data_IF_772474835843
#
_entry.id   IF_772474835843
#
_cell.length_a   1.000
_cell.length_b   1.000
_cell.length_c   1.000
_cell.angle_alpha   90.00
_cell.angle_beta   90.00
_cell.angle_gamma   90.00
#
_symmetry.space_group_name_H-M   'P 1'
#
loop_
_entity.id
_entity.type
_entity.pdbx_description
1 polymer ?
#
# COMPACT_ATOMS: atom_id res chain seq x y z
N UNK A 1 -0.27 6.50 -6.67
CA UNK A 1 0.52 5.83 -5.91
C UNK A 1 -0.34 6.74 -4.12
N UNK A 2 -0.16 5.71 -2.95
CA UNK A 2 -1.37 5.76 -2.05
C UNK A 2 -0.27 5.30 -1.00
N UNK A 3 0.15 6.59 0.28
CA UNK A 3 0.90 6.34 1.38
C UNK A 3 0.35 5.79 2.86
N UNK A 4 1.26 4.97 3.00
CA UNK A 4 1.36 4.01 4.53
C UNK A 4 2.32 4.00 5.80
N UNK A 5 1.92 3.53 6.60
CA UNK A 5 3.06 3.98 8.07
C UNK A 5 3.51 2.98 8.66
N UNK A 6 5.09 2.52 8.84
CA UNK A 6 5.69 1.46 9.76
C UNK A 6 6.62 1.84 10.84
N UNK A 7 6.66 1.79 11.92
CA UNK A 7 7.84 2.44 12.96
C UNK A 7 8.18 0.66 13.42
N UNK A 8 9.74 0.56 12.83
CA UNK A 8 10.34 -0.41 13.55
C UNK A 8 10.17 -2.13 13.10
N UNK A 9 9.55 -2.76 12.29
CA UNK A 9 9.01 -4.02 11.71
C UNK A 9 8.49 -5.11 13.07
N UNK A 10 8.29 -4.42 14.27
CA UNK A 10 7.48 -5.27 14.97
C UNK A 10 6.51 -4.08 15.69
N UNK A 11 5.26 -4.63 15.83
CA UNK A 11 4.21 -4.31 16.46
C UNK A 11 4.82 -4.22 18.11
N UNK A 12 5.20 -2.71 18.40
CA UNK A 12 5.06 -2.34 20.12
C UNK A 12 4.78 -0.93 20.08
N UNK A 13 3.66 -1.11 20.80
CA UNK A 13 3.71 -0.18 22.46
C UNK A 13 2.64 1.19 22.18
N UNK A 14 1.67 1.09 21.33
CA UNK A 14 0.20 2.05 21.80
C UNK A 14 -0.63 1.01 21.17
N UNK A 15 -1.42 0.46 21.59
CA UNK A 15 -2.84 -0.31 21.28
C UNK A 15 -3.81 0.46 21.01
N UNK A 16 -4.18 1.78 21.60
CA UNK A 16 -4.74 2.85 21.19
C UNK A 16 -4.80 3.60 20.13
N UNK A 17 -3.96 4.15 19.68
CA UNK A 17 -3.52 4.95 18.26
C UNK A 17 -3.46 4.31 17.31
N UNK A 18 -2.98 2.98 17.13
CA UNK A 18 -2.83 1.78 15.75
C UNK A 18 -3.89 1.67 15.53
N UNK A 19 -4.62 1.14 17.14
CA UNK A 19 -6.02 1.00 16.32
C UNK A 19 -7.48 1.92 16.00
N UNK A 20 -6.79 3.24 16.57
CA UNK A 20 -7.81 4.37 15.77
C UNK A 20 -7.70 4.47 14.06
N UNK A 21 -6.31 4.54 14.32
CA UNK A 21 -6.16 5.03 12.64
C UNK A 21 -5.74 3.50 11.93
N UNK A 22 -5.83 2.55 11.86
CA UNK A 22 -5.50 0.96 11.44
C UNK A 22 -7.00 0.22 12.12
N UNK A 23 -7.77 0.34 13.03
CA UNK A 23 -8.67 -0.29 13.55
C UNK A 23 -9.88 -1.24 13.09
N UNK A 24 -9.46 -1.21 11.52
CA UNK A 24 -10.47 -2.76 10.75
C UNK A 24 -9.34 -3.32 10.31
N UNK A 25 -8.54 -3.25 9.68
CA UNK A 25 -7.74 -4.12 8.96
C UNK A 25 -7.57 -5.34 9.15
N UNK A 26 -8.13 -5.96 10.23
CA UNK A 26 -7.26 -7.67 11.37
C UNK A 26 -9.10 -8.12 11.25
N UNK A 27 -9.76 -7.42 11.69
CA UNK A 27 -10.96 -8.22 11.94
C UNK A 27 -12.60 -7.99 11.81
N UNK A 28 -12.57 -7.76 10.48
CA UNK A 28 -14.17 -8.37 9.55
C UNK A 28 -14.07 -8.56 8.01
N UNK A 29 -15.07 -9.43 8.12
CA UNK A 29 -15.11 -10.40 6.55
C UNK A 29 -15.90 -9.28 5.58
N UNK A 30 -14.97 -8.42 4.49
CA UNK A 30 -14.66 -8.07 3.76
C UNK A 30 -14.26 -8.93 2.42
N UNK A 31 -15.13 -9.54 2.12
CA UNK A 31 -15.05 -10.50 0.71
C UNK A 31 -14.52 -9.53 -0.42
N UNK A 32 -13.22 -9.97 -0.67
CA UNK A 32 -12.37 -9.73 -1.71
C UNK A 32 -11.90 -8.65 -1.45
N UNK A 33 -10.33 -8.57 -1.24
CA UNK A 33 -8.94 -7.72 -1.87
C UNK A 33 -9.31 -7.50 -3.28
N UNK A 34 -9.62 -6.11 -3.61
CA UNK A 34 -9.83 -5.80 -5.36
C UNK A 34 -8.99 -4.81 -6.08
N UNK A 35 -7.92 -4.31 -4.87
CA UNK A 35 -7.43 -3.66 -5.78
C UNK A 35 -5.54 -3.76 -5.08
N UNK A 36 -4.46 -3.45 -5.87
CA UNK A 36 -3.59 -3.89 -5.31
C UNK A 36 -2.75 -2.41 -5.82
N UNK A 37 -2.93 -1.28 -4.83
CA UNK A 37 -1.83 -0.12 -4.52
C UNK A 37 -0.61 -0.13 -5.31
N UNK A 38 0.18 0.76 -5.86
CA UNK A 38 1.06 1.45 -5.72
C UNK A 38 1.26 2.22 -4.16
N UNK A 39 1.56 1.89 -3.63
CA UNK A 39 1.47 2.50 -2.16
C UNK A 39 3.25 2.67 -1.54
N UNK A 40 3.21 3.80 -1.13
CA UNK A 40 4.68 3.82 -0.98
C UNK A 40 4.48 4.21 0.65
N UNK A 41 5.34 4.98 1.44
CA UNK A 41 5.09 5.09 2.90
C UNK A 41 6.86 5.75 3.65
N UNK A 42 6.48 6.34 4.34
CA UNK A 42 7.37 6.94 5.88
C UNK A 42 7.78 5.82 6.56
N UNK A 43 9.47 5.95 7.28
CA UNK A 43 10.31 5.03 7.53
C UNK A 43 11.00 5.33 8.27
N UNK A 44 10.87 5.62 9.99
CA UNK A 44 12.11 6.00 10.93
C UNK A 44 13.24 5.37 10.86
N UNK A 45 14.60 5.63 10.51
CA UNK A 45 14.99 4.62 10.70
C UNK A 45 15.73 4.37 12.10
N UNK A 46 15.78 2.99 12.70
CA UNK A 46 16.44 2.68 13.84
C UNK A 46 17.56 3.49 14.38
N UNK A 47 18.30 3.53 14.06
CA UNK A 47 19.62 4.02 13.70
C UNK A 47 19.49 6.05 14.15
N UNK A 48 18.64 6.37 13.80
CA UNK A 48 18.18 7.91 13.58
C UNK A 48 18.30 8.63 15.18
N UNK A 49 19.07 9.57 15.47
CA UNK A 49 19.09 10.16 16.56
C UNK A 49 17.81 11.17 16.92
N UNK A 50 17.58 11.45 15.92
CA UNK A 50 16.11 12.05 15.84
C UNK A 50 14.61 11.67 14.86
N UNK A 51 14.54 10.28 16.34
CA UNK A 51 13.32 9.67 16.39
C UNK A 51 12.04 10.20 16.40
N UNK A 52 12.21 10.96 18.12
CA UNK A 52 11.02 11.73 18.49
C UNK A 52 10.46 12.81 17.50
N UNK A 53 11.47 13.78 16.93
CA UNK A 53 11.24 14.98 16.16
C UNK A 53 10.60 14.21 14.88
N UNK A 54 11.02 13.67 14.69
CA UNK A 54 11.16 12.79 13.18
C UNK A 54 9.47 12.52 13.38
N UNK A 55 9.06 11.46 14.48
CA UNK A 55 7.58 11.28 14.94
C UNK A 55 6.38 12.25 15.10
N UNK A 56 7.35 13.33 15.91
CA UNK A 56 6.24 14.91 15.92
C UNK A 56 5.80 15.18 14.89
N UNK A 57 6.64 15.28 13.59
CA UNK A 57 6.92 15.98 12.94
C UNK A 57 5.83 15.59 11.49
N UNK A 58 5.86 14.04 11.79
CA UNK A 58 4.60 13.01 10.71
C UNK A 58 3.47 13.44 11.76
N UNK A 59 3.58 13.65 12.86
CA UNK A 59 2.57 13.72 13.90
C UNK A 59 1.36 14.86 13.13
N UNK A 60 2.43 15.69 13.28
CA UNK A 60 1.83 17.41 12.67
C UNK A 60 1.42 17.61 11.48
N UNK A 61 1.81 16.67 10.31
CA UNK A 61 1.29 17.11 9.07
C UNK A 61 0.12 16.31 9.18
N UNK A 62 0.02 14.83 9.81
CA UNK A 62 -1.20 14.39 9.44
C UNK A 62 -2.67 14.24 10.78
N UNK A 63 -2.17 15.41 11.48
CA UNK A 63 -3.02 16.40 12.36
C UNK A 63 -4.09 16.51 11.64
N UNK A 64 -3.80 17.49 10.57
CA UNK A 64 -5.14 18.53 9.62
C UNK A 64 -5.30 17.74 8.41
N UNK A 65 -6.63 17.65 8.21
CA UNK A 65 -7.02 17.65 6.91
C UNK A 65 -6.73 18.19 5.67
N UNK A 66 -6.14 19.33 6.24
CA UNK A 66 -5.97 20.20 5.07
C UNK A 66 -4.24 20.42 4.37
N UNK A 67 -4.04 19.66 5.02
CA UNK A 67 -2.15 19.23 4.55
C UNK A 67 -2.56 17.89 3.72
N UNK A 68 -3.36 17.07 3.46
CA UNK A 68 -3.65 15.89 3.27
C UNK A 68 -4.75 17.01 1.79
N UNK A 69 -5.42 17.80 1.50
CA UNK A 69 -5.83 18.62 0.59
C UNK A 69 -4.99 19.49 -0.05
N UNK A 70 -3.45 20.07 0.80
CA UNK A 70 -2.35 20.44 -0.16
C UNK A 70 -1.46 19.11 -0.73
N UNK A 71 -1.52 17.98 -0.32
CA UNK A 71 -0.77 16.93 -0.74
C UNK A 71 -1.28 16.54 -2.04
N UNK A 72 -2.62 16.67 -2.47
CA UNK A 72 -3.50 16.14 -3.28
C UNK A 72 -3.71 17.38 -3.93
N UNK A 73 -3.65 18.33 -3.72
CA UNK A 73 -3.13 19.51 -5.03
C UNK A 73 -1.65 19.67 -5.34
N UNK A 74 -0.87 19.63 -4.48
CA UNK A 74 0.72 19.14 -5.34
C UNK A 74 1.14 18.14 -6.16
N UNK A 75 0.46 16.90 -5.60
CA UNK A 75 0.69 15.65 -6.34
C UNK A 75 -0.20 15.42 -7.11
N UNK A 76 -1.30 15.96 -7.45
CA UNK A 76 -2.82 15.22 -7.89
C UNK A 76 -3.05 13.19 -7.21
N UNK A 77 -2.42 13.01 -6.10
CA UNK A 77 -2.41 10.98 -5.93
C UNK A 77 -2.86 11.34 -4.33
N UNK A 78 -4.30 10.55 -4.24
CA UNK A 78 -4.79 10.01 -3.32
C UNK A 78 -4.32 9.42 -2.57
N UNK A 79 -4.95 10.00 -0.92
CA UNK A 79 -3.96 9.62 0.14
C UNK A 79 -4.76 8.07 0.74
N UNK A 80 -3.79 7.82 1.75
CA UNK A 80 -4.28 6.56 2.15
C UNK A 80 -5.49 7.00 3.39
N UNK A 81 -6.56 6.99 3.09
CA UNK A 81 -8.09 7.64 4.05
C UNK A 81 -8.89 7.29 3.48
N UNK A 82 -10.24 6.76 4.48
CA UNK A 82 -11.34 5.91 4.22
C UNK A 82 -12.25 6.58 3.49
N UNK A 83 -12.40 8.41 3.84
CA UNK A 83 -13.17 9.15 3.37
C UNK A 83 -12.73 10.27 2.60
N UNK A 84 -12.32 10.10 1.60
CA UNK A 84 -11.81 11.03 0.72
C UNK A 84 -12.93 11.31 -0.33
N UNK A 85 -13.95 10.17 -0.61
CA UNK A 85 -15.28 10.23 -1.09
C UNK A 85 -16.31 10.98 -0.37
N UNK A 86 -16.43 11.47 0.64
CA UNK A 86 -17.37 11.88 1.64
C UNK A 86 -17.02 12.78 2.43
N UNK A 87 -16.05 13.33 2.51
CA UNK A 87 -15.67 14.29 3.05
C UNK A 87 -15.27 16.15 2.27
N UNK A 88 -16.37 17.19 2.55
CA UNK A 88 -16.48 18.15 1.79
C UNK A 88 -15.18 18.67 1.67
N UNK A 89 -13.96 18.77 2.54
CA UNK A 89 -12.66 19.15 2.05
C UNK A 89 -12.22 19.15 0.65
N UNK A 90 -12.85 17.86 0.41
CA UNK A 90 -11.76 16.79 -1.27
C UNK A 90 -12.78 17.18 -2.26
N UNK A 91 -14.26 17.76 -1.90
CA UNK A 91 -15.13 17.74 -2.78
C UNK A 91 -14.55 18.53 -4.18
N UNK A 92 -13.83 19.16 -4.34
CA UNK A 92 -13.45 20.14 -5.14
C UNK A 92 -12.35 18.96 -6.05
N UNK A 93 -11.72 18.16 -5.59
CA UNK A 93 -11.22 16.96 -6.34
C UNK A 93 -12.08 15.36 -6.97
N UNK A 94 -13.35 15.69 -6.77
CA UNK A 94 -14.30 14.67 -7.09
C UNK A 94 -14.82 14.97 -8.38
N UNK A 95 -14.57 16.08 -8.87
CA UNK A 95 -14.98 16.61 -10.40
C UNK A 95 -14.21 15.98 -11.35
N UNK A 96 -12.94 15.30 -10.78
CA UNK A 96 -12.39 14.33 -12.43
C UNK A 96 -12.57 13.13 -12.08
N UNK A 97 -13.41 12.51 -12.87
CA UNK A 97 -13.90 11.36 -12.54
C UNK A 97 -12.99 9.97 -12.34
N UNK A 98 -11.96 10.37 -12.86
CA UNK A 98 -10.88 9.36 -12.77
C UNK A 98 -9.90 9.28 -11.47
N UNK A 99 -10.16 10.45 -11.22
CA UNK A 99 -9.35 10.85 -9.41
C UNK A 99 -10.52 9.93 -8.48
N UNK A 100 -11.61 10.25 -8.69
CA UNK A 100 -12.67 9.68 -8.22
C UNK A 100 -13.04 8.26 -7.85
N UNK A 101 -12.85 7.71 -9.19
CA UNK A 101 -12.35 6.22 -9.34
C UNK A 101 -11.40 5.84 -8.54
N UNK A 102 -10.24 6.30 -8.68
CA UNK A 102 -8.87 5.93 -7.61
C UNK A 102 -9.49 6.00 -6.65
N UNK A 103 -9.81 6.86 -6.23
CA UNK A 103 -10.00 7.60 -4.38
C UNK A 103 -11.37 6.42 -3.75
N UNK A 104 -12.30 5.71 -4.49
CA UNK A 104 -13.42 4.63 -4.42
C UNK A 104 -12.70 3.18 -3.90
N UNK A 105 -11.46 2.97 -4.38
CA UNK A 105 -10.76 1.69 -3.90
C UNK A 105 -9.52 2.01 -3.10
N UNK A 106 -9.49 3.22 -2.81
CA UNK A 106 -8.66 3.52 -1.71
C UNK A 106 -8.81 2.72 -0.11
N UNK A 107 -9.99 2.30 0.17
CA UNK A 107 -9.95 1.61 1.43
C UNK A 107 -10.01 -0.16 1.21
N UNK A 108 -10.43 -0.19 0.36
CA UNK A 108 -10.28 -1.60 -0.37
C UNK A 108 -8.49 -2.63 -1.00
N UNK A 109 -7.57 -1.20 -1.12
CA UNK A 109 -6.63 -1.70 -1.05
C UNK A 109 -5.45 -2.20 -0.40
N UNK A 110 -5.20 -3.76 -0.99
CA UNK A 110 -4.48 -4.65 -0.28
C UNK A 110 -2.61 -4.27 -0.46
N UNK A 111 -2.48 -4.28 0.26
CA UNK A 111 -0.73 -3.84 0.63
C UNK A 111 -0.12 -5.45 0.09
N UNK A 112 0.78 -5.35 -0.78
CA UNK A 112 2.10 -5.76 -0.96
C UNK A 112 2.54 -7.12 0.02
N UNK A 113 2.70 -7.96 -0.01
CA UNK A 113 3.29 -9.12 0.93
C UNK A 113 4.86 -8.29 1.21
N UNK A 114 4.88 -8.50 3.23
CA UNK A 114 6.24 -7.50 3.57
C UNK A 114 7.30 -9.22 3.45
N UNK A 115 7.42 -9.44 2.41
CA UNK A 115 8.74 -10.34 2.44
C UNK A 115 10.25 -9.49 1.97
N UNK A 116 11.23 -9.72 2.32
CA UNK A 116 12.65 -9.34 1.63
C UNK A 116 13.09 -10.08 0.36
N UNK A 117 11.69 -11.12 -0.18
CA UNK A 117 12.38 -11.43 -1.47
C UNK A 117 11.19 -11.16 -2.41
N UNK A 118 10.65 -9.92 -2.08
CA UNK A 118 9.33 -9.51 -2.87
C UNK A 118 9.78 -8.93 -4.62
N UNK A 119 11.05 -8.69 -4.41
CA UNK A 119 11.34 -8.57 -6.09
C UNK A 119 12.12 -9.60 -6.90
N UNK A 120 12.56 -10.07 -6.09
CA UNK A 120 12.78 -12.07 -6.64
C UNK A 120 11.93 -12.76 -6.85
N UNK A 121 10.54 -12.61 -6.24
CA UNK A 121 9.24 -13.13 -6.57
C UNK A 121 8.72 -13.20 -7.53
N UNK A 122 8.64 -11.18 -7.63
CA UNK A 122 7.59 -10.64 -8.67
C UNK A 122 8.70 -11.08 -10.07
N UNK A 123 9.98 -10.99 -9.67
CA UNK A 123 10.70 -11.44 -11.03
C UNK A 123 10.62 -12.62 -11.71
N UNK A 124 10.25 -13.79 -11.03
CA UNK A 124 10.25 -15.02 -11.13
C UNK A 124 8.64 -15.28 -11.32
N UNK A 125 7.93 -14.71 -10.68
CA UNK A 125 6.52 -14.73 -11.64
C UNK A 125 6.88 -13.89 -13.16
N UNK A 126 7.18 -12.65 -12.89
CA UNK A 126 7.20 -12.22 -14.57
C UNK A 126 7.99 -13.20 -15.98
N UNK A 127 9.20 -13.52 -15.53
CA UNK A 127 9.96 -13.74 -16.06
C UNK A 127 9.36 -15.78 -16.49
N UNK A 128 9.04 -16.10 -15.65
CA UNK A 128 8.25 -18.10 -15.88
C UNK A 128 7.31 -18.14 -16.15
N UNK A 129 5.78 -17.33 -15.84
CA UNK A 129 4.73 -16.63 -16.32
C UNK A 129 4.44 -15.95 -17.17
N UNK A 130 4.57 -14.48 -16.51
CA UNK A 130 4.03 -13.81 -17.57
C UNK A 130 4.25 -13.70 -18.80
N UNK A 131 5.38 -13.35 -18.58
CA UNK A 131 5.99 -12.97 -20.53
C UNK A 131 6.37 -14.16 -20.81
N UNK A 132 6.25 -15.72 -20.74
CA UNK A 132 6.25 -16.70 -21.38
C UNK A 132 4.73 -16.79 -22.00
N UNK A 133 3.63 -16.33 -20.82
CA UNK A 133 2.23 -16.37 -21.71
C UNK A 133 1.75 -15.22 -22.76
N UNK A 134 2.63 -13.86 -22.42
CA UNK A 134 2.29 -13.39 -23.30
C UNK A 134 2.71 -13.05 -24.83
N UNK A 135 4.18 -14.07 -24.83
CA UNK A 135 4.78 -14.27 -26.31
C UNK A 135 4.29 -16.02 -26.90
N UNK A 136 3.47 -16.31 -26.32
CA UNK A 136 2.22 -17.73 -26.43
C UNK A 136 3.30 -18.44 -26.45
N UNK A 137 4.86 -18.91 -25.92
CA UNK A 137 5.93 -19.61 -26.00
C UNK A 137 5.94 -21.16 -25.39
N UNK A 138 4.85 -21.35 -24.74
CA UNK A 138 4.50 -21.88 -23.71
C UNK A 138 3.17 -22.27 -22.94
N UNK A 139 2.84 -23.47 -22.28
CA UNK A 139 1.03 -24.27 -22.20
C UNK A 139 1.52 -23.33 -20.96
N UNK A 140 -0.19 -22.90 -20.29
CA UNK A 140 0.04 -22.18 -18.32
C UNK A 140 0.25 -22.71 -17.58
N UNK A 141 0.13 -24.05 -18.00
CA UNK A 141 -0.03 -25.03 -16.81
C UNK A 141 1.82 -25.04 -16.28
N UNK A 142 2.54 -25.52 -17.64
CA UNK A 142 3.54 -25.68 -17.24
C UNK A 142 5.01 -24.48 -16.93
N UNK A 143 4.32 -23.54 -17.23
CA UNK A 143 4.71 -22.19 -16.52
C UNK A 143 4.35 -21.73 -15.29
N UNK A 144 3.24 -21.98 -14.90
CA UNK A 144 3.04 -21.78 -13.24
C UNK A 144 3.82 -22.74 -12.70
N UNK A 145 3.71 -23.98 -13.13
CA UNK A 145 4.79 -24.79 -12.45
C UNK A 145 6.14 -24.73 -12.03
N UNK A 146 6.53 -24.18 -13.33
CA UNK A 146 8.37 -23.21 -13.17
C UNK A 146 8.04 -22.09 -12.30
N UNK A 147 7.34 -21.36 -12.34
CA UNK A 147 7.36 -20.73 -11.40
C UNK A 147 7.34 -20.58 -9.63
N UNK A 148 6.17 -21.35 -9.55
CA UNK A 148 6.14 -22.22 -8.10
C UNK A 148 7.56 -22.70 -7.66
N UNK A 149 7.85 -23.33 -8.98
CA UNK A 149 9.45 -24.47 -8.42
C UNK A 149 10.52 -23.36 -8.20
N UNK A 150 10.43 -21.77 -8.59
CA UNK A 150 11.40 -21.14 -8.36
C UNK A 150 10.90 -20.36 -7.39
N UNK A 151 10.19 -19.98 -7.06
CA UNK A 151 9.44 -19.04 -5.89
C UNK A 151 9.76 -19.95 -4.34
N UNK A 152 9.69 -21.18 -4.47
CA UNK A 152 9.74 -22.32 -3.30
C UNK A 152 11.19 -22.24 -2.74
N UNK A 153 11.83 -22.05 -4.14
CA UNK A 153 13.69 -21.84 -4.02
C UNK A 153 14.10 -20.80 -3.28
N UNK A 154 13.28 -19.30 -3.60
CA UNK A 154 13.75 -18.47 -2.69
C UNK A 154 13.40 -18.57 -1.37
N UNK A 155 11.83 -18.80 -1.40
CA UNK A 155 11.32 -18.81 0.26
C UNK A 155 11.98 -20.01 0.97
N UNK A 156 12.42 -21.35 0.89
CA UNK A 156 13.12 -22.01 1.38
C UNK A 156 14.01 -22.91 0.94
#
# INVERSE_FOLDING_TARGET
MIIHFMVNGKLTGQKGLFQKFYGKFGSQHHPFLIAYPDSKGLVIDSTSKYKKEAFELISWVFSSAQNDVLWIEKTKMPIAREDLTTNPLFEKYMDDKLFKAYCKFVPYAGLSAFIYKTMDIQQAVTTQLIVRLMYLKDKPVDNFDKAVKKINKLLF
#
